data_IF_261746563003
#
_entry.id   IF_261746563003
#
_cell.length_a   1.000
_cell.length_b   1.000
_cell.length_c   1.000
_cell.angle_alpha   90.00
_cell.angle_beta   90.00
_cell.angle_gamma   90.00
#
_symmetry.space_group_name_H-M   'P 1'
#
loop_
_entity.id
_entity.type
_entity.pdbx_description
1 polymer ?
#
# COMPACT_ATOMS: atom_id res chain seq x y z
N UNK A 1 55.07 42.06 19.24
CA UNK A 1 55.41 42.89 18.20
C UNK A 1 54.99 43.07 17.16
N UNK A 2 54.18 43.93 17.52
CA UNK A 2 54.20 45.22 16.83
C UNK A 2 54.29 44.89 15.35
N UNK A 3 53.43 45.24 14.24
CA UNK A 3 52.58 46.59 14.20
C UNK A 3 51.96 45.50 12.08
N UNK A 4 51.48 46.64 11.91
CA UNK A 4 50.92 47.79 11.17
C UNK A 4 49.88 47.35 10.24
N UNK A 5 48.55 48.14 10.55
CA UNK A 5 47.60 48.83 9.10
C UNK A 5 48.44 49.36 8.03
N UNK A 6 47.37 49.16 7.28
CA UNK A 6 47.32 50.03 6.21
C UNK A 6 46.25 49.93 5.42
N UNK A 7 44.86 51.24 5.76
CA UNK A 7 43.39 51.50 5.10
C UNK A 7 44.22 52.13 3.64
N UNK A 8 43.61 52.49 2.39
CA UNK A 8 43.38 53.21 1.93
C UNK A 8 41.83 53.42 0.84
N UNK A 9 41.48 53.88 1.28
CA UNK A 9 39.89 54.42 0.80
C UNK A 9 40.38 55.72 -0.43
N UNK A 10 39.81 55.64 -1.28
CA UNK A 10 39.56 56.25 -2.79
C UNK A 10 38.46 56.50 -2.93
N UNK A 11 37.57 57.44 -3.29
CA UNK A 11 36.51 57.54 -3.49
C UNK A 11 36.24 57.99 -5.02
N UNK A 12 34.89 57.65 -5.63
CA UNK A 12 33.79 58.75 -6.43
C UNK A 12 34.60 59.03 -7.29
N UNK A 13 33.41 58.54 -8.56
CA UNK A 13 32.57 59.36 -9.41
C UNK A 13 31.64 58.95 -10.54
N UNK A 14 30.34 59.41 -10.38
CA UNK A 14 29.59 58.91 -11.20
C UNK A 14 29.53 59.25 -12.46
N UNK A 15 28.62 58.56 -13.38
CA UNK A 15 28.02 59.13 -14.71
C UNK A 15 27.32 57.96 -14.82
N UNK A 16 25.50 58.95 -15.50
CA UNK A 16 24.94 58.16 -16.60
C UNK A 16 24.94 58.01 -17.68
N UNK A 17 24.47 57.10 -17.84
CA UNK A 17 23.63 57.18 -19.46
C UNK A 17 23.38 55.89 -19.76
N UNK A 18 21.55 56.04 -19.78
CA UNK A 18 20.68 54.33 -20.66
C UNK A 18 20.92 54.43 -21.61
N UNK A 19 20.60 53.16 -22.23
CA UNK A 19 19.83 52.21 -23.01
C UNK A 19 19.68 51.18 -23.05
N UNK A 20 18.51 50.38 -22.80
CA UNK A 20 17.85 49.36 -23.28
C UNK A 20 18.63 48.35 -23.88
N UNK A 21 18.65 46.70 -23.94
CA UNK A 21 17.84 45.84 -24.10
C UNK A 21 18.07 45.04 -23.50
N UNK A 22 16.63 44.20 -23.52
CA UNK A 22 16.17 42.65 -22.69
C UNK A 22 16.98 41.80 -22.84
N UNK A 23 17.04 40.77 -21.59
CA UNK A 23 17.61 39.71 -21.78
C UNK A 23 17.33 38.38 -21.06
N UNK A 24 15.93 38.26 -20.85
CA UNK A 24 15.41 37.67 -20.27
C UNK A 24 16.04 36.30 -20.54
N UNK A 25 16.73 35.91 -19.48
CA UNK A 25 17.76 34.43 -19.06
C UNK A 25 16.31 33.87 -18.55
N UNK A 26 15.70 32.82 -19.39
CA UNK A 26 14.62 31.86 -18.43
C UNK A 26 15.63 31.01 -18.14
N UNK A 27 15.20 30.98 -16.66
CA UNK A 27 15.96 30.67 -16.10
C UNK A 27 14.73 29.03 -15.82
N UNK A 28 14.80 27.60 -16.65
CA UNK A 28 14.29 26.71 -16.95
C UNK A 28 14.35 25.99 -15.56
N UNK A 29 13.35 26.10 -14.52
CA UNK A 29 13.32 25.25 -13.50
C UNK A 29 12.85 24.09 -13.81
N UNK A 30 13.35 22.85 -13.70
CA UNK A 30 13.57 22.10 -14.11
C UNK A 30 12.96 21.52 -12.24
N UNK A 31 11.70 21.73 -12.10
CA UNK A 31 10.80 20.90 -11.23
C UNK A 31 10.67 19.32 -12.08
N UNK A 32 11.02 18.65 -11.20
CA UNK A 32 11.11 17.49 -11.12
C UNK A 32 9.65 17.15 -10.09
N UNK A 33 8.34 16.80 -11.00
CA UNK A 33 7.26 16.61 -10.30
C UNK A 33 8.12 15.16 -9.77
N UNK A 34 7.93 14.76 -8.83
CA UNK A 34 8.49 13.78 -7.79
C UNK A 34 6.65 13.57 -8.34
N UNK A 35 6.38 12.65 -8.76
CA UNK A 35 4.78 12.24 -8.80
C UNK A 35 4.27 11.85 -7.51
N UNK A 36 3.65 12.72 -6.70
CA UNK A 36 2.62 12.39 -5.81
C UNK A 36 1.55 11.00 -6.00
N UNK A 37 2.16 10.20 -5.64
CA UNK A 37 1.35 8.93 -5.31
C UNK A 37 0.59 9.40 -4.25
N UNK A 38 -0.61 9.15 -4.84
CA UNK A 38 -1.85 9.79 -4.11
C UNK A 38 -2.39 8.84 -3.25
N UNK A 39 -1.45 8.23 -2.21
CA UNK A 39 -2.03 7.55 -0.56
C UNK A 39 -3.71 7.83 -0.70
N UNK A 40 -4.19 6.76 -0.78
CA UNK A 40 -5.55 6.72 -0.40
C UNK A 40 -5.83 6.47 1.18
N UNK A 41 -5.37 7.79 1.48
CA UNK A 41 -5.36 7.75 3.13
C UNK A 41 -6.96 8.00 3.57
N UNK A 42 -7.90 7.01 3.08
CA UNK A 42 -9.46 7.07 4.05
C UNK A 42 -9.12 6.51 5.22
N UNK A 43 -9.93 7.15 6.05
CA UNK A 43 -10.31 6.47 7.51
C UNK A 43 -11.81 6.77 7.75
N UNK A 44 -11.98 5.72 8.31
CA UNK A 44 -13.30 5.39 8.85
C UNK A 44 -13.66 5.40 10.02
N UNK A 45 -14.63 5.63 10.99
CA UNK A 45 -15.43 5.86 11.86
C UNK A 45 -16.04 4.50 13.26
N UNK A 46 -15.90 3.67 11.74
CA UNK A 46 -16.38 2.65 12.13
C UNK A 46 -16.13 1.11 11.32
N UNK A 47 -16.31 -0.20 11.13
CA UNK A 47 -16.04 -0.95 10.22
C UNK A 47 -17.70 -0.89 9.81
N UNK A 48 -17.30 -1.16 8.00
CA UNK A 48 -18.63 -1.49 7.36
C UNK A 48 -19.98 -2.02 8.19
N UNK A 49 -21.04 -1.71 8.25
CA UNK A 49 -22.16 -2.51 8.61
C UNK A 49 -22.18 -3.87 7.39
N UNK A 50 -23.03 -4.35 7.56
CA UNK A 50 -23.21 -5.48 6.86
C UNK A 50 -23.98 -5.61 5.71
N UNK A 51 -23.64 -5.59 4.07
CA UNK A 51 -24.09 -5.57 3.21
C UNK A 51 -24.25 -6.21 2.46
N UNK A 52 -23.39 -7.21 2.25
CA UNK A 52 -22.96 -8.57 1.31
C UNK A 52 -24.24 -9.56 2.01
N UNK A 53 -24.79 -10.09 1.09
CA UNK A 53 -25.43 -11.17 0.90
C UNK A 53 -24.94 -12.40 1.13
N UNK A 54 -24.71 -13.04 2.79
CA UNK A 54 -23.82 -14.14 2.86
C UNK A 54 -23.91 -15.81 2.14
N UNK A 55 -25.48 -15.69 1.37
CA UNK A 55 -25.70 -17.04 0.45
C UNK A 55 -25.48 -16.79 -0.62
N UNK A 56 -24.63 -15.76 -1.28
CA UNK A 56 -23.91 -15.13 -2.51
C UNK A 56 -22.14 -15.67 -3.03
N UNK A 57 -22.14 -15.77 -3.66
CA UNK A 57 -20.41 -15.85 -4.21
C UNK A 57 -19.92 -14.56 -4.66
N UNK A 58 -18.73 -14.16 -4.50
CA UNK A 58 -18.34 -13.19 -4.09
C UNK A 58 -16.48 -13.11 -5.08
N UNK A 59 -16.12 -12.26 -6.19
CA UNK A 59 -15.33 -12.47 -6.72
C UNK A 59 -14.61 -11.24 -6.80
N UNK A 60 -13.18 -11.15 -6.37
CA UNK A 60 -12.51 -9.86 -7.27
C UNK A 60 -11.10 -9.85 -7.88
N UNK A 61 -10.74 -9.22 -9.06
CA UNK A 61 -9.07 -8.84 -9.49
C UNK A 61 -8.49 -7.87 -8.88
N UNK A 62 -7.74 -8.22 -8.09
CA UNK A 62 -6.82 -7.34 -7.63
C UNK A 62 -5.72 -7.38 -9.03
N UNK A 63 -6.02 -6.20 -9.35
CA UNK A 63 -5.14 -5.42 -10.30
C UNK A 63 -3.59 -4.82 -9.87
N UNK A 64 -2.70 -5.38 -10.41
CA UNK A 64 -0.90 -4.75 -9.89
C UNK A 64 -0.33 -4.54 -11.08
N UNK A 65 0.39 -3.58 -10.54
CA UNK A 65 1.95 -3.33 -11.63
C UNK A 65 2.23 -4.67 -12.39
N UNK A 66 2.22 -5.71 -12.02
CA UNK A 66 3.42 -7.45 -12.22
C UNK A 66 2.03 -7.83 -13.11
N UNK A 67 0.87 -8.06 -12.85
CA UNK A 67 -0.34 -7.98 -13.50
C UNK A 67 -1.73 -8.14 -12.18
N UNK A 68 -3.09 -9.17 -12.69
CA UNK A 68 -3.96 -9.65 -12.34
C UNK A 68 -3.72 -10.87 -11.62
N UNK A 69 -4.76 -10.88 -10.23
CA UNK A 69 -5.01 -11.68 -9.77
C UNK A 69 -6.56 -11.85 -9.41
N UNK A 70 -6.98 -13.01 -9.91
CA UNK A 70 -8.69 -13.37 -9.59
C UNK A 70 -8.76 -14.69 -8.45
N UNK A 71 -9.90 -13.63 -7.26
CA UNK A 71 -9.98 -14.11 -6.48
C UNK A 71 -11.62 -14.95 -5.71
N UNK A 72 -11.54 -15.51 -5.10
CA UNK A 72 -12.93 -16.29 -4.83
C UNK A 72 -12.61 -16.24 -3.29
N UNK A 73 -13.84 -15.67 -2.67
CA UNK A 73 -14.03 -14.89 -0.78
C UNK A 73 -15.22 -16.13 -0.47
N UNK A 74 -14.50 -16.81 1.01
CA UNK A 74 -15.14 -18.02 1.57
C UNK A 74 -16.32 -16.87 2.72
N UNK A 75 -16.65 -16.63 1.65
CA UNK A 75 -18.33 -15.53 2.50
C UNK A 75 -18.88 -16.40 3.01
N UNK A 76 -19.42 -17.84 3.53
CA UNK A 76 -19.86 -18.68 4.44
C UNK A 76 -19.14 -18.58 5.94
N UNK A 77 -17.72 -18.83 5.67
CA UNK A 77 -16.54 -18.96 6.59
C UNK A 77 -16.03 -17.73 7.63
N UNK A 78 -16.05 -16.18 6.84
CA UNK A 78 -15.56 -15.09 7.12
C UNK A 78 -16.50 -14.21 6.92
N UNK A 79 -18.18 -14.32 6.75
CA UNK A 79 -18.54 -12.81 6.39
C UNK A 79 -18.16 -11.64 6.61
N UNK A 80 -18.10 -11.58 7.80
CA UNK A 80 -17.58 -10.11 8.56
C UNK A 80 -16.07 -9.80 7.49
N UNK A 81 -14.90 -10.42 7.84
CA UNK A 81 -13.65 -9.96 6.62
C UNK A 81 -14.06 -9.90 5.12
N UNK A 82 -15.26 -10.54 4.81
CA UNK A 82 -15.41 -10.77 3.24
C UNK A 82 -16.41 -9.25 3.20
N UNK A 83 -16.96 -9.42 3.62
CA UNK A 83 -17.61 -7.65 3.81
C UNK A 83 -16.76 -6.74 3.94
N UNK A 84 -15.90 -6.66 4.93
CA UNK A 84 -14.48 -5.47 5.28
C UNK A 84 -13.88 -5.67 4.26
N UNK A 85 -13.91 -6.34 3.47
CA UNK A 85 -12.67 -6.29 2.08
C UNK A 85 -12.99 -5.64 1.08
N UNK A 86 -14.89 -5.91 0.60
CA UNK A 86 -15.59 -6.12 -0.75
C UNK A 86 -16.03 -4.18 -0.09
N UNK A 87 -15.91 -3.61 0.85
CA UNK A 87 -16.85 -2.40 1.04
C UNK A 87 -15.33 -1.51 1.04
N UNK A 88 -14.35 -1.54 1.33
CA UNK A 88 -13.41 -1.28 1.27
C UNK A 88 -12.65 -0.69 -0.10
N UNK A 89 -12.73 -2.41 -1.23
CA UNK A 89 -12.70 -2.29 -1.91
C UNK A 89 -13.20 -1.21 -3.52
N UNK A 90 -14.48 -1.53 -2.81
CA UNK A 90 -15.77 -0.57 -3.93
C UNK A 90 -15.65 0.58 -3.43
N UNK A 91 -14.92 1.29 -1.98
CA UNK A 91 -14.37 2.40 -1.81
C UNK A 91 -13.18 3.16 -2.38
N UNK A 92 -12.52 2.01 -3.00
CA UNK A 92 -11.09 2.13 -4.03
C UNK A 92 -10.12 2.65 -3.08
N UNK A 93 -9.86 2.03 -1.16
CA UNK A 93 -9.58 2.00 -0.49
C UNK A 93 -8.00 1.43 -0.59
N UNK A 94 -8.23 0.01 -1.59
CA UNK A 94 -6.96 -0.36 -2.12
C UNK A 94 -6.38 0.39 -3.03
N UNK A 95 -6.83 1.45 -3.22
CA UNK A 95 -6.15 1.79 -5.05
C UNK A 95 -4.48 3.07 -4.76
N UNK A 96 -4.07 2.64 -5.62
CA UNK A 96 -2.56 3.01 -5.18
C UNK A 96 -1.87 2.31 -3.94
N UNK A 97 -2.62 1.29 -3.40
CA UNK A 97 -1.47 0.75 -2.26
C UNK A 97 -0.71 -0.16 -2.74
N UNK A 98 0.49 -0.18 -1.72
CA UNK A 98 1.58 -1.23 -2.16
C UNK A 98 1.89 -2.58 -1.13
N UNK A 99 1.91 -3.67 -1.86
CA UNK A 99 3.05 -4.59 -0.80
C UNK A 99 4.02 -3.94 -0.28
N UNK A 100 3.79 -3.50 1.21
CA UNK A 100 4.73 -3.31 1.67
C UNK A 100 6.10 -4.25 2.36
N UNK A 101 5.30 -5.60 2.26
CA UNK A 101 6.19 -6.71 2.97
C UNK A 101 6.02 -7.94 1.93
N UNK A 102 7.25 -8.34 1.65
CA UNK A 102 7.23 -9.54 0.66
C UNK A 102 8.52 -10.63 0.95
N UNK A 103 7.98 -11.41 1.25
CA UNK A 103 8.88 -12.48 1.89
C UNK A 103 9.16 -13.93 0.80
N UNK A 104 9.99 -13.92 -0.01
CA UNK A 104 9.96 -14.93 -0.83
C UNK A 104 10.01 -16.29 0.31
N UNK A 105 9.30 -17.47 -0.15
CA UNK A 105 9.29 -18.68 0.22
C UNK A 105 8.36 -18.46 1.26
N UNK A 106 7.50 -17.42 1.33
CA UNK A 106 6.62 -17.23 3.00
C UNK A 106 5.12 -16.23 2.38
N UNK A 107 5.35 -15.26 1.83
CA UNK A 107 3.87 -14.26 2.09
C UNK A 107 3.90 -12.96 1.38
N UNK A 108 3.15 -12.43 0.21
CA UNK A 108 3.27 -11.13 0.18
C UNK A 108 1.86 -10.35 0.72
N UNK A 109 2.54 -9.20 1.47
CA UNK A 109 1.24 -8.38 2.50
C UNK A 109 1.31 -7.35 2.16
N UNK A 110 0.10 -6.97 1.80
CA UNK A 110 -0.60 -5.27 1.54
C UNK A 110 -1.36 -4.86 2.30
N UNK A 111 -2.50 -3.77 1.69
CA UNK A 111 -3.58 -2.75 2.30
C UNK A 111 -3.58 -2.77 3.91
N UNK A 112 -2.30 -1.61 3.54
CA UNK A 112 -2.14 -0.85 4.36
C UNK A 112 -1.49 0.97 3.42
N UNK A 113 -2.69 1.78 3.36
CA UNK A 113 -2.38 2.81 2.61
C UNK A 113 -1.27 3.55 2.82
N UNK A 114 -0.59 3.40 4.15
CA UNK A 114 0.72 4.41 4.72
C UNK A 114 1.83 3.80 4.00
N UNK A 115 1.49 2.32 3.53
CA UNK A 115 2.96 1.78 3.49
C UNK A 115 3.71 1.44 3.93
N UNK A 116 3.94 1.45 5.62
CA UNK A 116 4.64 1.22 6.17
C UNK A 116 4.44 -0.19 7.19
N UNK A 117 3.71 -0.95 6.77
CA UNK A 117 2.78 -2.03 7.54
C UNK A 117 2.54 -1.74 9.03
N UNK A 118 2.80 -0.31 9.52
CA UNK A 118 2.37 0.09 10.87
C UNK A 118 0.85 0.63 10.62
N UNK A 119 0.33 0.58 9.65
CA UNK A 119 -1.22 1.71 9.48
C UNK A 119 -0.92 2.62 10.33
N UNK A 120 0.17 3.37 9.89
CA UNK A 120 0.30 4.63 11.27
C UNK A 120 0.15 4.43 12.59
N UNK A 121 0.56 3.75 12.97
CA UNK A 121 0.59 3.74 14.51
C UNK A 121 -1.08 2.95 14.78
N UNK A 122 -1.90 2.27 13.96
CA UNK A 122 -2.80 2.03 14.13
C UNK A 122 -4.36 2.72 13.89
N UNK A 123 -3.40 3.81 13.12
CA UNK A 123 -5.07 4.98 12.05
C UNK A 123 -5.99 4.69 10.98
N UNK A 124 -5.41 3.69 9.77
CA UNK A 124 -5.74 2.94 9.39
C UNK A 124 -6.24 1.59 9.80
N UNK A 125 -7.36 1.00 9.26
CA UNK A 125 -8.42 1.61 8.63
C UNK A 125 -9.19 2.81 9.23
N UNK A 126 -9.24 3.10 10.89
CA UNK A 126 -9.76 3.38 11.87
C UNK A 126 -10.67 2.81 12.90
N UNK A 127 -10.51 1.43 12.59
CA UNK A 127 -10.92 0.31 13.09
C UNK A 127 -10.29 -1.14 13.60
N UNK A 128 -11.07 -1.50 14.50
CA UNK A 128 -10.28 -2.97 14.29
C UNK A 128 -11.77 -3.82 14.45
N UNK A 129 -11.66 -5.15 14.09
CA UNK A 129 -12.48 -6.22 14.22
C UNK A 129 -11.90 -7.34 14.22
N UNK A 130 -13.12 -8.27 14.76
CA UNK A 130 -12.78 -9.70 15.69
C UNK A 130 -12.01 -11.02 14.14
N UNK A 131 -11.31 -11.86 14.90
CA UNK A 131 -10.90 -13.12 14.13
C UNK A 131 -11.95 -13.50 13.82
N UNK A 132 -12.18 -13.90 12.65
CA UNK A 132 -12.65 -15.32 12.28
C UNK A 132 -12.72 -16.82 12.05
N UNK A 133 -12.09 -17.51 13.14
CA UNK A 133 -11.27 -18.55 13.06
C UNK A 133 -12.01 -19.71 12.98
N UNK A 134 -13.24 -20.13 12.37
CA UNK A 134 -14.43 -20.79 12.08
C UNK A 134 -13.79 -22.22 11.02
N UNK A 135 -13.28 -21.58 10.10
CA UNK A 135 -12.81 -22.74 8.90
C UNK A 135 -11.73 -23.36 9.69
N UNK A 136 -11.22 -24.51 9.39
CA UNK A 136 -9.90 -24.87 9.44
C UNK A 136 -9.20 -25.01 8.41
N UNK A 137 -9.12 -24.17 7.31
CA UNK A 137 -8.32 -24.07 6.25
C UNK A 137 -6.72 -24.44 6.41
N UNK A 138 -6.05 -24.93 6.20
CA UNK A 138 -4.62 -24.69 5.50
C UNK A 138 -4.09 -23.35 5.51
N UNK A 139 -3.25 -23.13 5.39
CA UNK A 139 -2.08 -21.84 4.70
C UNK A 139 -1.65 -22.09 3.80
N UNK A 140 -2.02 -22.32 2.51
CA UNK A 140 -1.61 -23.04 1.78
C UNK A 140 -1.40 -21.94 0.38
N UNK A 141 -1.02 -22.45 -0.58
CA UNK A 141 -0.47 -21.13 -1.75
C UNK A 141 -1.83 -20.63 -2.33
N UNK A 142 -1.53 -19.52 -2.53
CA UNK A 142 -2.76 -18.47 -2.73
C UNK A 142 -3.77 -18.21 -1.84
N UNK A 143 -3.75 -18.74 -0.74
CA UNK A 143 -4.81 -18.38 0.62
C UNK A 143 -4.71 -16.82 0.66
N UNK A 144 -5.70 -16.51 0.78
CA UNK A 144 -5.73 -14.78 1.34
C UNK A 144 -6.23 -14.79 2.43
N UNK A 145 -5.05 -13.91 3.82
CA UNK A 145 -5.33 -14.00 4.90
C UNK A 145 -5.63 -12.54 5.58
N UNK A 146 -6.00 -12.18 6.60
CA UNK A 146 -5.70 -10.63 7.58
C UNK A 146 -4.40 -10.63 8.03
N UNK A 147 -3.54 -10.02 8.03
CA UNK A 147 -3.03 -9.37 9.12
C UNK A 147 -3.17 -8.64 10.08
N UNK A 148 -3.08 -9.04 11.22
CA UNK A 148 -3.23 -8.69 12.78
C UNK A 148 -1.96 -8.96 13.69
N UNK A 149 -2.20 -7.47 14.57
CA UNK A 149 -1.14 -7.17 15.80
C UNK A 149 -1.67 -8.39 16.42
N UNK A 150 -1.96 -9.47 16.75
CA UNK A 150 -2.87 -9.94 17.90
C UNK A 150 -4.30 -10.27 17.50
N UNK A 151 -4.50 -11.24 18.57
CA UNK A 151 -6.27 -11.34 18.28
C UNK A 151 -7.20 -10.20 17.94
N UNK A 152 -8.10 -10.17 17.73
CA UNK A 152 -9.66 -9.28 17.06
C UNK A 152 -8.73 -8.11 16.98
N UNK A 153 -7.78 -8.37 15.92
CA UNK A 153 -6.83 -6.63 15.41
C UNK A 153 -7.26 -6.49 14.29
N UNK A 154 -7.96 -6.92 13.32
CA UNK A 154 -7.76 -7.24 11.92
C UNK A 154 -8.84 -5.97 11.43
N UNK A 155 -8.32 -5.42 10.41
CA UNK A 155 -8.12 -3.79 9.84
C UNK A 155 -8.35 -4.11 8.27
N UNK A 156 -7.54 -3.61 7.73
CA UNK A 156 -7.80 -3.36 6.00
C UNK A 156 -6.41 -4.23 5.98
N UNK A 157 -4.96 -4.72 6.20
CA UNK A 157 -4.14 -5.19 5.74
C UNK A 157 -4.36 -6.68 5.51
N UNK A 158 -4.30 -7.27 4.84
CA UNK A 158 -4.33 -8.94 3.79
C UNK A 158 -2.94 -8.95 3.40
N UNK A 159 -2.49 -10.59 3.44
CA UNK A 159 -1.39 -11.19 2.99
C UNK A 159 -1.76 -12.42 2.12
N UNK A 160 -1.09 -12.60 0.60
CA UNK A 160 -1.50 -13.50 0.26
C UNK A 160 -0.24 -14.48 0.35
N UNK A 161 -0.64 -16.08 0.16
CA UNK A 161 0.67 -16.71 0.59
C UNK A 161 1.27 -17.33 -0.76
N UNK A 162 2.53 -17.15 -1.07
CA UNK A 162 3.47 -17.30 -1.72
C UNK A 162 3.88 -19.31 -2.16
N UNK A 163 4.07 -19.59 -0.77
CA UNK A 163 4.26 -21.35 -0.54
C UNK A 163 2.68 -21.75 0.73
N UNK A 164 3.18 -22.77 0.56
CA UNK A 164 2.18 -23.45 2.07
C UNK A 164 3.18 -23.70 3.17
N UNK A 165 2.48 -22.94 4.34
CA UNK A 165 3.29 -22.84 5.44
C UNK A 165 2.46 -22.92 6.37
N UNK A 166 3.04 -23.66 7.70
CA UNK A 166 2.34 -23.78 8.75
C UNK A 166 1.99 -22.54 9.76
N UNK A 167 1.72 -22.48 9.45
CA UNK A 167 1.52 -20.78 10.48
C UNK A 167 0.35 -21.21 11.65
N UNK A 168 0.58 -21.07 13.19
CA UNK A 168 -0.17 -21.36 13.87
C UNK A 168 -1.84 -20.32 13.30
N UNK A 169 -2.87 -20.41 13.68
CA UNK A 169 -3.79 -20.80 13.33
C UNK A 169 -4.68 -19.82 14.00
N UNK A 170 -3.99 -18.16 13.60
CA UNK A 170 -4.54 -16.69 14.17
C UNK A 170 -4.65 -15.62 13.22
N UNK A 171 -4.90 -16.46 11.62
CA UNK A 171 -4.86 -15.22 10.82
C UNK A 171 -6.67 -15.48 10.49
N UNK A 172 -7.30 -14.56 10.28
CA UNK A 172 -8.41 -15.25 9.34
C UNK A 172 -8.50 -15.22 7.66
N UNK A 173 -8.79 -17.14 7.86
CA UNK A 173 -9.00 -17.07 5.80
C UNK A 173 -9.90 -16.17 5.20
N UNK A 174 -9.95 -15.83 4.56
CA UNK A 174 -11.24 -15.44 3.96
C UNK A 174 -11.27 -15.26 2.30
N UNK A 175 -10.24 -15.73 1.70
CA UNK A 175 -10.33 -16.12 0.20
C UNK A 175 -8.97 -16.60 -0.50
N UNK A 176 -9.33 -17.36 -1.55
CA UNK A 176 -8.10 -17.49 -2.46
C UNK A 176 -7.71 -16.87 -3.67
N UNK A 177 -6.82 -17.29 -4.31
CA UNK A 177 -6.35 -16.91 -5.49
C UNK A 177 -6.50 -17.75 -6.65
N UNK A 178 -7.60 -17.92 -7.63
CA UNK A 178 -7.80 -18.76 -8.25
C UNK A 178 -7.33 -18.47 -10.05
N UNK A 179 -6.99 -17.32 -10.43
CA UNK A 179 -5.89 -17.37 -11.17
C UNK A 179 -4.74 -16.16 -11.47
N UNK A 180 -3.65 -16.29 -11.73
CA UNK A 180 -2.59 -15.64 -11.68
C UNK A 180 -1.96 -16.19 -9.96
N UNK A 181 -1.95 -17.26 -9.96
CA UNK A 181 -0.66 -17.88 -8.93
C UNK A 181 0.81 -17.48 -9.55
N UNK A 182 1.11 -17.40 -10.57
CA UNK A 182 2.52 -16.65 -11.49
C UNK A 182 2.48 -15.49 -10.78
N UNK A 183 2.00 -14.63 -10.61
CA UNK A 183 1.80 -13.35 -10.06
C UNK A 183 2.34 -13.37 -8.99
N UNK A 184 2.07 -14.04 -7.63
CA UNK A 184 2.18 -13.89 -6.54
C UNK A 184 3.92 -14.81 -6.81
N UNK A 185 4.28 -15.27 -7.86
CA UNK A 185 5.85 -15.86 -7.73
C UNK A 185 6.53 -14.65 -7.96
N UNK A 186 5.92 -14.12 -8.77
CA UNK A 186 6.70 -12.37 -9.80
C UNK A 186 7.24 -11.74 -8.53
N UNK A 187 5.96 -11.50 -7.91
CA UNK A 187 5.66 -10.39 -6.66
C UNK A 187 6.88 -10.71 -5.56
N UNK A 188 6.55 -12.20 -5.24
CA UNK A 188 7.67 -12.75 -3.89
C UNK A 188 8.88 -13.17 -4.32
N UNK A 189 9.60 -12.55 -6.12
CA UNK A 189 10.61 -12.69 -6.10
C UNK A 189 11.37 -11.24 -6.23
N UNK A 190 10.95 -10.22 -6.45
CA UNK A 190 11.21 -8.93 -6.36
C UNK A 190 12.64 -8.90 -5.33
N UNK A 191 13.25 -7.84 -5.60
CA UNK A 191 14.32 -7.21 -4.39
C UNK A 191 14.06 -6.81 -3.70
N UNK A 192 14.38 -6.98 -2.33
CA UNK A 192 13.58 -6.51 -1.25
C UNK A 192 14.86 -5.53 -0.30
N UNK A 193 14.37 -4.52 0.80
CA UNK A 193 15.78 -4.08 1.26
C UNK A 193 15.17 -4.14 2.52
N UNK A 194 15.13 -3.09 3.56
CA UNK A 194 15.29 -3.29 5.06
C UNK A 194 13.42 -3.61 5.52
N UNK A 195 13.32 -4.67 6.19
CA UNK A 195 11.81 -4.56 6.93
C UNK A 195 10.83 -5.52 6.09
N UNK A 196 11.78 -6.52 4.74
CA UNK A 196 10.99 -7.18 3.95
C UNK A 196 10.43 -6.62 2.45
N UNK A 197 10.58 -4.75 2.60
CA UNK A 197 10.07 -4.21 1.80
C UNK A 197 10.48 -4.16 0.09
N UNK A 198 9.87 -4.36 -0.88
CA UNK A 198 9.93 -4.05 -1.86
C UNK A 198 10.93 -2.84 -2.37
N UNK A 199 11.97 -2.93 -3.11
CA UNK A 199 13.44 -1.82 -3.41
C UNK A 199 12.53 -1.06 -4.64
N UNK A 200 11.43 -1.57 -5.22
CA UNK A 200 10.53 -0.98 -6.52
C UNK A 200 9.40 -1.19 -6.07
N UNK A 201 8.90 -0.70 -5.56
CA UNK A 201 6.79 -0.21 -5.07
C UNK A 201 5.91 -1.59 -6.09
N UNK A 202 5.80 -2.52 -5.71
CA UNK A 202 4.56 -3.13 -6.22
C UNK A 202 3.19 -2.88 -5.61
N UNK A 203 2.82 -1.81 -6.73
CA UNK A 203 1.40 -1.33 -6.31
C UNK A 203 0.12 -2.28 -6.69
N UNK A 204 -0.86 -2.45 -6.20
CA UNK A 204 -2.25 -2.57 -6.08
C UNK A 204 -2.59 -1.54 -6.67
N UNK A 205 -2.84 -1.12 -8.21
CA UNK A 205 -3.70 -0.55 -9.32
C UNK A 205 -5.18 -0.02 -8.43
N UNK A 206 -5.70 -1.39 -8.20
CA UNK A 206 -7.28 -1.46 -7.85
C UNK A 206 -7.78 -2.81 -7.39
N UNK A 207 -8.69 -2.98 -7.00
CA UNK A 207 -9.83 -4.11 -6.54
C UNK A 207 -10.62 -3.93 -7.17
N UNK A 208 -11.59 -4.60 -7.92
CA UNK A 208 -12.43 -4.64 -8.86
C UNK A 208 -13.32 -6.36 -8.10
N UNK A 209 -14.36 -5.52 -7.47
CA UNK A 209 -15.64 -6.86 -6.67
C UNK A 209 -16.43 -7.20 -7.70
N UNK A 210 -17.09 -8.30 -8.24
CA UNK A 210 -18.00 -8.76 -8.66
C UNK A 210 -19.01 -9.94 -7.98
N UNK A 211 -20.49 -9.47 -7.80
CA UNK A 211 -21.09 -10.53 -7.15
C UNK A 211 -21.47 -11.39 -8.21
N UNK A 212 -21.75 -12.99 -8.18
CA UNK A 212 -22.03 -13.47 -8.88
C UNK A 212 -23.12 -14.79 -8.16
#
# INVERSE_FOLDING_TARGET
>A
MKKIILLALITFISCSNESDTLNESVQLNANEQEGDVLSNNKVYDSMPEMNIDISKKYTAVIKTSMGDMSIEFFTEDAPMTVNNFINLSRDGYYDNVIFHRVISGFMIQGGDPSGTGHGEMGKYPGYKFEDELNNQRSYDKGILAMANAGPDTNGSQFFIMHVDYPLPYQYTIFGFVTEGLDIIDKIASVETGDGDKPVNDVVIETVEVKEN
#
